data_IF_975388595059
#
_entry.id   IF_975388595059
#
_cell.length_a   1.000
_cell.length_b   1.000
_cell.length_c   1.000
_cell.angle_alpha   90.00
_cell.angle_beta   90.00
_cell.angle_gamma   90.00
#
_symmetry.space_group_name_H-M   'P 1'
#
loop_
_entity.id
_entity.type
_entity.pdbx_description
1 polymer ?
#
# COMPACT_ATOMS: atom_id res chain seq x y z
N UNK A 1 17.54 9.71 -17.76
CA UNK A 1 18.44 8.39 -17.48
C UNK A 1 17.70 7.49 -16.77
N UNK A 2 16.67 6.53 -17.18
CA UNK A 2 15.93 5.65 -16.72
C UNK A 2 16.22 5.57 -15.41
N UNK A 3 16.17 5.47 -14.13
CA UNK A 3 16.89 4.68 -12.73
C UNK A 3 15.78 3.43 -12.60
N UNK A 4 16.78 2.56 -12.32
CA UNK A 4 16.74 1.01 -11.88
C UNK A 4 16.00 0.92 -10.60
N UNK A 5 15.10 0.06 -10.78
CA UNK A 5 14.62 -0.37 -9.21
C UNK A 5 15.60 -1.22 -8.32
N UNK A 6 14.98 -0.99 -7.50
CA UNK A 6 16.15 -1.95 -6.31
C UNK A 6 15.18 -2.87 -5.61
N UNK A 7 15.32 -4.07 -5.51
CA UNK A 7 14.38 -4.81 -4.69
C UNK A 7 15.41 -5.59 -3.82
N UNK A 8 14.71 -5.47 -2.60
CA UNK A 8 14.75 -6.67 -1.17
C UNK A 8 13.81 -7.80 -1.48
N UNK A 9 14.49 -8.37 -1.29
CA UNK A 9 13.77 -10.00 -0.86
C UNK A 9 13.75 -10.52 0.47
N UNK A 10 12.61 -10.90 1.15
CA UNK A 10 12.59 -11.77 2.36
C UNK A 10 11.69 -12.50 1.94
N UNK A 11 12.13 -14.02 2.18
CA UNK A 11 11.37 -15.15 1.94
C UNK A 11 12.30 -16.05 2.62
N UNK A 12 11.67 -16.81 3.15
CA UNK A 12 12.48 -18.47 3.98
C UNK A 12 13.20 -19.36 3.13
N UNK A 13 11.75 -19.50 2.25
CA UNK A 13 12.23 -20.63 0.96
C UNK A 13 13.26 -20.48 0.21
N UNK A 14 13.95 -21.07 -0.10
CA UNK A 14 15.67 -20.72 -1.52
C UNK A 14 14.49 -20.87 -3.27
N UNK A 15 13.57 -22.00 -3.07
CA UNK A 15 13.45 -22.32 -4.01
C UNK A 15 12.55 -21.22 -5.15
N UNK A 16 11.61 -20.43 -4.08
CA UNK A 16 11.18 -18.99 -4.54
C UNK A 16 11.84 -17.93 -4.65
N UNK A 17 12.98 -18.12 -3.88
CA UNK A 17 14.06 -16.53 -4.00
C UNK A 17 14.12 -17.24 -5.56
N UNK A 18 14.85 -18.04 -5.72
CA UNK A 18 15.60 -18.21 -6.73
C UNK A 18 14.72 -18.04 -7.85
N UNK A 19 13.39 -18.74 -7.77
CA UNK A 19 12.82 -18.54 -9.10
C UNK A 19 12.12 -17.14 -9.50
N UNK A 20 12.61 -16.09 -8.37
CA UNK A 20 12.25 -14.29 -8.61
C UNK A 20 13.60 -13.74 -8.88
N UNK A 21 14.28 -14.43 -8.02
CA UNK A 21 15.54 -14.03 -8.94
C UNK A 21 15.56 -14.11 -10.65
N UNK A 22 15.21 -15.44 -10.89
CA UNK A 22 15.46 -15.60 -12.59
C UNK A 22 14.07 -15.22 -12.93
N UNK A 23 13.14 -14.82 -12.57
CA UNK A 23 11.91 -13.96 -13.37
C UNK A 23 12.68 -12.57 -13.34
N UNK A 24 13.11 -12.02 -12.63
CA UNK A 24 13.86 -10.67 -12.68
C UNK A 24 14.81 -10.33 -13.89
N UNK A 25 15.86 -11.72 -13.72
CA UNK A 25 17.04 -11.65 -14.29
C UNK A 25 16.30 -11.73 -16.18
N UNK A 26 15.15 -12.52 -16.14
CA UNK A 26 14.92 -12.97 -17.85
C UNK A 26 13.74 -11.82 -18.05
N UNK A 27 13.81 -11.09 -17.59
CA UNK A 27 12.75 -9.71 -17.81
C UNK A 27 13.50 -9.36 -19.08
N UNK A 28 12.00 -8.79 -20.00
CA UNK A 28 12.96 -7.59 -21.08
C UNK A 28 13.28 -6.27 -20.02
N UNK A 29 12.98 -6.20 -18.94
CA UNK A 29 13.08 -5.02 -18.32
C UNK A 29 14.17 -5.07 -17.34
N UNK A 30 15.42 -4.81 -17.89
CA UNK A 30 16.42 -4.32 -17.13
C UNK A 30 16.41 -3.35 -16.03
N UNK A 31 15.69 -2.81 -15.75
CA UNK A 31 15.08 -2.00 -14.49
C UNK A 31 14.90 -2.34 -13.53
N UNK A 32 14.92 -3.74 -13.33
CA UNK A 32 15.38 -4.06 -11.66
C UNK A 32 15.93 -4.87 -11.04
N UNK A 33 17.16 -4.53 -10.36
CA UNK A 33 18.05 -5.63 -9.60
C UNK A 33 17.72 -5.12 -8.20
N UNK A 34 18.06 -6.47 -8.00
CA UNK A 34 18.23 -7.64 -6.58
C UNK A 34 19.35 -6.77 -5.79
N UNK A 35 19.26 -6.48 -4.62
CA UNK A 35 20.07 -6.23 -4.15
C UNK A 35 20.17 -7.10 -2.98
N UNK A 36 19.20 -7.02 -1.76
CA UNK A 36 19.41 -8.05 -0.65
C UNK A 36 18.75 -9.26 -0.72
N UNK A 37 19.09 -10.26 -0.23
CA UNK A 37 18.15 -11.13 0.19
C UNK A 37 18.22 -11.80 1.43
N UNK A 38 16.99 -12.23 2.27
CA UNK A 38 17.26 -12.09 3.47
C UNK A 38 16.43 -13.65 4.03
N UNK A 39 16.34 -14.21 4.95
CA UNK A 39 15.20 -15.13 5.42
C UNK A 39 14.31 -15.19 6.23
N UNK A 40 14.51 -13.55 7.15
CA UNK A 40 14.20 -12.88 7.93
C UNK A 40 13.91 -11.63 8.02
N UNK A 41 13.46 -11.08 8.82
CA UNK A 41 13.15 -9.31 9.42
C UNK A 41 14.48 -9.08 10.08
N UNK A 42 14.98 -10.08 10.56
CA UNK A 42 16.49 -9.27 11.12
C UNK A 42 17.38 -8.72 10.58
N UNK A 43 17.73 -9.64 9.47
CA UNK A 43 18.59 -9.53 8.44
C UNK A 43 18.35 -8.50 7.22
N UNK A 44 17.18 -7.63 7.28
CA UNK A 44 17.01 -6.37 6.95
C UNK A 44 17.62 -5.00 7.16
N UNK A 45 18.97 -4.15 6.98
CA UNK A 45 19.64 -3.71 7.39
C UNK A 45 18.67 -2.42 7.86
N UNK A 46 19.30 -1.81 8.72
CA UNK A 46 18.49 -0.63 9.34
C UNK A 46 18.29 0.46 8.37
N UNK A 47 18.75 0.39 7.65
CA UNK A 47 18.65 1.59 6.69
C UNK A 47 18.20 0.97 5.06
N UNK A 48 16.78 1.70 4.43
CA UNK A 48 16.58 1.29 3.39
C UNK A 48 17.12 1.02 2.23
N UNK A 49 17.61 -0.05 2.41
CA UNK A 49 18.60 -0.76 1.45
C UNK A 49 17.49 -0.89 -0.66
N UNK A 50 16.24 -0.96 -0.68
CA UNK A 50 15.57 -1.14 -1.81
C UNK A 50 14.95 -0.11 -1.82
N UNK A 51 14.65 -0.08 -3.28
CA UNK A 51 12.94 0.47 -3.41
C UNK A 51 11.73 0.05 -3.59
N UNK A 52 11.78 -1.20 -3.25
CA UNK A 52 10.74 -2.52 -3.07
C UNK A 52 11.24 -3.39 -2.09
N UNK A 53 10.19 -3.70 -1.19
CA UNK A 53 10.39 -4.97 -0.62
C UNK A 53 9.56 -5.72 -0.96
N UNK A 54 10.02 -7.31 -1.81
CA UNK A 54 9.02 -8.12 -1.67
C UNK A 54 9.49 -9.23 -0.66
N UNK A 55 7.72 -9.73 0.09
CA UNK A 55 7.58 -9.97 1.34
C UNK A 55 6.80 -11.21 1.35
N UNK A 56 7.48 -12.31 1.90
CA UNK A 56 6.76 -13.31 2.26
C UNK A 56 5.67 -13.12 3.80
N UNK A 57 4.68 -13.29 3.76
CA UNK A 57 4.07 -13.14 5.11
C UNK A 57 4.57 -14.34 6.15
N UNK A 58 5.07 -15.27 5.29
CA UNK A 58 5.04 -16.79 6.24
C UNK A 58 7.03 -16.59 6.44
N UNK A 59 7.03 -16.45 7.50
CA UNK A 59 8.93 -16.40 7.96
C UNK A 59 8.96 -17.87 8.65
N UNK A 60 9.97 -18.91 8.91
CA UNK A 60 10.07 -19.83 9.65
C UNK A 60 8.63 -20.70 10.03
N UNK A 61 7.76 -20.60 9.92
CA UNK A 61 6.41 -20.54 10.20
C UNK A 61 5.44 -20.13 10.75
N UNK A 62 6.07 -18.73 10.82
CA UNK A 62 5.24 -17.48 11.75
C UNK A 62 4.61 -16.58 10.09
N UNK A 63 2.80 -16.36 10.74
CA UNK A 63 3.15 -14.79 9.79
C UNK A 63 3.51 -13.36 10.43
N UNK A 64 4.16 -12.91 9.48
CA UNK A 64 4.76 -11.56 10.02
C UNK A 64 4.06 -10.44 9.61
N UNK A 65 2.57 -10.44 8.93
CA UNK A 65 1.70 -9.54 8.54
C UNK A 65 1.46 -8.50 9.46
N UNK A 66 1.86 -8.70 10.60
CA UNK A 66 1.59 -7.60 11.42
C UNK A 66 3.20 -7.00 11.43
N UNK A 67 4.00 -6.63 10.83
CA UNK A 67 5.14 -6.11 10.53
C UNK A 67 4.66 -5.40 9.40
N UNK A 68 4.16 -5.10 8.36
CA UNK A 68 4.37 -4.60 7.20
C UNK A 68 3.70 -3.30 7.89
N UNK A 69 2.77 -3.07 8.73
CA UNK A 69 2.41 -1.91 9.16
C UNK A 69 4.28 -0.46 9.72
N UNK A 70 4.89 -1.69 10.55
CA UNK A 70 6.54 -1.18 11.14
C UNK A 70 7.18 -0.93 9.38
N UNK A 71 7.03 -1.71 8.84
CA UNK A 71 7.91 -1.89 7.87
C UNK A 71 7.84 -0.33 6.95
N UNK A 72 6.33 -0.30 6.39
CA UNK A 72 5.78 0.71 5.56
C UNK A 72 5.73 2.24 6.67
N UNK A 73 6.43 2.26 7.28
CA UNK A 73 6.34 3.06 8.06
C UNK A 73 7.66 4.09 7.99
N UNK A 74 8.26 2.86 8.17
CA UNK A 74 10.01 2.87 7.87
C UNK A 74 10.44 3.06 6.35
N UNK A 75 9.30 3.53 5.58
CA UNK A 75 9.26 4.12 4.20
C UNK A 75 9.80 2.81 2.92
N UNK A 76 9.61 1.47 3.08
CA UNK A 76 9.73 0.91 2.38
C UNK A 76 8.00 0.62 1.36
N UNK A 77 8.19 -0.01 0.00
CA UNK A 77 7.51 -0.02 -0.43
C UNK A 77 7.16 -1.49 -0.92
N UNK A 78 6.02 -2.28 -0.18
CA UNK A 78 6.32 -3.27 0.02
C UNK A 78 5.02 -4.25 -0.84
N UNK A 79 5.72 -5.35 -1.51
CA UNK A 79 5.09 -5.97 -2.17
C UNK A 79 4.85 -7.48 -1.53
N UNK A 80 3.75 -7.68 -1.14
CA UNK A 80 3.34 -8.84 -0.63
C UNK A 80 3.36 -10.10 -1.24
N UNK A 81 4.04 -11.11 -1.06
CA UNK A 81 4.32 -12.51 -2.20
C UNK A 81 4.05 -13.65 -1.07
N UNK A 82 2.87 -14.35 -0.97
CA UNK A 82 2.82 -14.81 -0.20
C UNK A 82 1.66 -16.72 -0.80
N UNK A 83 1.68 -17.63 -0.42
CA UNK A 83 0.71 -18.56 -0.68
C UNK A 83 -0.44 -18.56 -0.20
N UNK A 84 -0.62 -17.72 1.07
CA UNK A 84 -2.22 -17.15 1.96
C UNK A 84 -3.15 -16.28 1.00
N UNK A 85 -4.62 -16.95 0.55
CA UNK A 85 -5.21 -15.97 -0.23
C UNK A 85 -6.63 -16.35 0.65
N UNK A 86 -6.44 -16.20 1.91
CA UNK A 86 -7.21 -15.44 2.89
C UNK A 86 -8.01 -14.14 2.58
N UNK A 87 -8.94 -13.86 2.04
CA UNK A 87 -9.23 -12.21 1.47
C UNK A 87 -9.18 -11.22 3.06
N UNK A 88 -9.19 -12.01 4.12
CA UNK A 88 -9.21 -10.88 5.10
C UNK A 88 -7.97 -10.55 5.55
N UNK A 89 -7.09 -11.32 5.52
CA UNK A 89 -5.44 -11.49 5.25
C UNK A 89 -4.98 -10.78 4.31
N UNK A 90 -5.47 -10.74 3.30
CA UNK A 90 -4.90 -10.11 2.07
C UNK A 90 -5.11 -8.18 2.25
N UNK A 91 -6.52 -8.05 2.85
CA UNK A 91 -7.34 -7.03 3.28
C UNK A 91 -6.87 -6.10 3.95
N UNK A 92 -6.27 -7.03 5.44
CA UNK A 92 -5.16 -6.59 6.67
C UNK A 92 -4.09 -6.18 6.24
N UNK A 93 -3.23 -6.32 5.16
CA UNK A 93 -1.89 -6.67 4.98
C UNK A 93 -1.65 -5.35 3.79
N UNK A 94 -2.80 -5.15 2.85
CA UNK A 94 -2.87 -3.80 2.24
C UNK A 94 -3.87 -2.63 3.48
N UNK A 95 -4.66 -2.61 4.27
CA UNK A 95 -4.66 -1.76 5.39
C UNK A 95 -3.56 -1.70 6.07
N UNK A 96 -2.49 -2.20 6.08
CA UNK A 96 -1.42 -2.05 7.07
C UNK A 96 -0.39 -1.43 6.57
N UNK A 97 -0.13 -1.07 4.85
CA UNK A 97 0.26 -0.02 4.14
C UNK A 97 1.37 -0.94 3.06
N UNK A 98 1.04 -2.55 2.82
CA UNK A 98 1.25 -2.91 1.56
C UNK A 98 1.20 -2.18 0.17
N UNK A 99 1.71 -2.10 -0.91
CA UNK A 99 1.17 -1.36 -2.13
C UNK A 99 1.02 -2.54 -2.93
N UNK A 100 1.13 -3.58 -3.02
CA UNK A 100 0.61 -4.49 -3.73
C UNK A 100 0.83 -5.90 -2.27
N UNK A 101 -0.72 -6.91 -2.87
CA UNK A 101 -0.46 -8.29 -2.59
C UNK A 101 -0.72 -9.24 -4.06
N UNK A 102 0.55 -10.05 -3.95
CA UNK A 102 0.55 -10.86 -5.33
C UNK A 102 0.72 -12.72 -4.40
N UNK A 103 -0.22 -13.32 -4.83
CA UNK A 103 -0.28 -14.77 -4.85
C UNK A 103 0.59 -15.29 -5.42
N UNK A 104 1.65 -16.37 -4.49
CA UNK A 104 2.35 -16.87 -5.15
C UNK A 104 2.14 -17.81 -6.40
N UNK A 105 0.93 -17.90 -6.55
CA UNK A 105 0.26 -19.23 -7.64
C UNK A 105 -0.29 -18.15 -9.13
N UNK A 106 -0.14 -16.56 -8.70
CA UNK A 106 -0.04 -15.51 -9.88
C UNK A 106 0.45 -15.66 -10.59
N UNK A 107 1.88 -16.14 -10.61
CA UNK A 107 2.83 -16.52 -11.66
C UNK A 107 3.77 -14.49 -11.96
N UNK A 108 5.12 -14.78 -12.52
CA UNK A 108 6.26 -13.70 -12.67
C UNK A 108 5.49 -12.71 -13.37
N UNK A 109 4.56 -12.41 -14.16
CA UNK A 109 4.12 -11.21 -14.85
C UNK A 109 3.55 -10.24 -13.61
N UNK A 110 2.73 -10.88 -12.85
CA UNK A 110 1.75 -10.00 -11.92
C UNK A 110 2.76 -9.58 -10.56
N UNK A 111 3.63 -10.54 -10.49
CA UNK A 111 4.68 -9.47 -9.23
C UNK A 111 5.80 -8.71 -10.15
N UNK A 112 6.53 -8.92 -11.06
CA UNK A 112 7.18 -7.85 -11.68
C UNK A 112 5.99 -6.73 -12.20
N UNK A 113 5.03 -6.64 -12.44
CA UNK A 113 3.81 -5.25 -12.83
C UNK A 113 3.95 -4.47 -11.14
N UNK A 114 3.38 -5.74 -10.50
CA UNK A 114 3.15 -5.14 -8.72
C UNK A 114 4.59 -4.46 -8.41
N UNK A 115 5.85 -4.88 -8.45
CA UNK A 115 6.92 -4.32 -8.01
C UNK A 115 7.23 -3.13 -8.99
N UNK A 116 6.95 -2.83 -10.27
CA UNK A 116 7.11 -2.00 -11.15
C UNK A 116 6.03 -0.80 -10.38
N UNK A 117 5.12 -0.97 -10.28
CA UNK A 117 4.08 -0.20 -9.87
C UNK A 117 4.27 0.49 -8.54
N UNK A 118 4.73 -0.23 -7.47
CA UNK A 118 5.12 -0.10 -6.08
C UNK A 118 6.38 0.85 -6.71
N UNK A 119 7.04 0.35 -7.36
CA UNK A 119 8.55 1.70 -7.52
C UNK A 119 7.68 3.26 -7.85
N UNK A 120 7.40 3.18 -9.18
CA UNK A 120 6.67 4.36 -9.82
C UNK A 120 5.77 4.80 -9.20
N UNK A 121 4.89 4.71 -7.62
CA UNK A 121 3.96 4.98 -7.11
C UNK A 121 2.82 4.77 -8.05
N UNK A 122 2.81 3.98 -8.32
CA UNK A 122 1.13 4.03 -9.25
C UNK A 122 0.16 2.63 -8.50
N UNK A 123 -0.72 2.94 -8.94
CA UNK A 123 -2.07 1.73 -8.62
C UNK A 123 -1.67 0.49 -9.33
N UNK A 124 -1.67 -0.69 -8.48
CA UNK A 124 -1.81 -1.80 -9.04
C UNK A 124 -2.86 -2.92 -8.46
N UNK A 125 -3.70 -3.11 -9.18
CA UNK A 125 -4.76 -4.36 -8.10
C UNK A 125 -4.54 -5.73 -8.63
N UNK A 126 -4.00 -6.46 -7.99
CA UNK A 126 -3.75 -8.23 -8.40
C UNK A 126 -4.91 -8.65 -8.68
N UNK A 127 -4.91 -9.66 -8.75
CA UNK A 127 -5.93 -10.97 -8.68
C UNK A 127 -6.60 -11.36 -7.74
N UNK A 128 -5.49 -11.65 -6.95
CA UNK A 128 -5.85 -12.26 -5.56
C UNK A 128 -6.60 -10.64 -4.53
N UNK A 129 -6.19 -9.52 -4.69
CA UNK A 129 -6.33 -8.34 -4.36
C UNK A 129 -7.87 -8.07 -4.85
N UNK A 130 -8.36 -8.45 -6.08
CA UNK A 130 -9.64 -8.20 -6.50
C UNK A 130 -10.72 -9.16 -5.70
N UNK A 131 -10.56 -10.49 -6.28
CA UNK A 131 -10.88 -11.49 -5.25
C UNK A 131 -11.26 -11.29 -3.92
N UNK A 132 -10.16 -10.91 -3.21
CA UNK A 132 -10.57 -10.33 -1.52
C UNK A 132 -11.54 -8.79 -1.77
N UNK A 133 -11.41 -7.96 -2.56
CA UNK A 133 -12.18 -6.83 -2.63
C UNK A 133 -13.54 -7.38 -2.60
N UNK A 134 -13.73 -8.12 -3.86
CA UNK A 134 -14.89 -9.01 -4.21
C UNK A 134 -16.04 -9.88 -2.89
N UNK A 135 -14.99 -10.86 -2.19
CA UNK A 135 -15.50 -11.38 -1.33
C UNK A 135 -15.63 -10.51 -0.17
N UNK A 136 -15.78 -9.31 0.31
CA UNK A 136 -15.95 -8.51 1.34
C UNK A 136 -17.54 -8.54 1.42
N UNK A 137 -18.18 -8.95 2.41
CA UNK A 137 -19.77 -9.58 2.66
C UNK A 137 -20.40 -8.39 2.73
N UNK A 138 -20.33 -6.86 2.57
CA UNK A 138 -20.93 -5.95 2.71
C UNK A 138 -21.87 -5.17 1.62
N UNK A 139 -23.14 -5.87 1.29
CA UNK A 139 -23.80 -5.21 -0.04
C UNK A 139 -24.17 -3.91 -0.41
N UNK A 140 -23.19 -3.18 -1.62
CA UNK A 140 -23.94 -1.56 -1.63
C UNK A 140 -22.76 -1.20 -0.94
N UNK A 141 -21.77 -1.04 -0.07
CA UNK A 141 -20.68 0.13 0.49
C UNK A 141 -19.45 -0.72 0.02
N UNK A 142 -18.44 0.28 0.39
CA UNK A 142 -17.00 -0.34 -0.22
C UNK A 142 -16.69 -0.24 1.11
N UNK A 143 -15.80 -1.31 1.43
CA UNK A 143 -15.04 -2.05 2.46
C UNK A 143 -14.35 -0.93 2.67
N UNK A 144 -14.19 0.01 3.02
CA UNK A 144 -12.95 1.07 3.51
C UNK A 144 -12.58 0.63 4.73
N UNK A 145 -11.27 0.33 4.82
CA UNK A 145 -10.24 0.17 6.12
C UNK A 145 -10.78 1.55 6.94
N UNK A 146 -10.51 1.39 8.33
CA UNK A 146 -9.77 2.37 9.46
C UNK A 146 -8.99 3.37 8.77
N UNK A 147 -7.72 3.08 7.67
CA UNK A 147 -6.86 3.76 7.85
C UNK A 147 -7.67 4.43 6.49
N UNK A 148 -7.72 4.00 5.64
CA UNK A 148 -8.45 4.47 3.92
C UNK A 148 -9.28 5.32 4.42
N UNK A 149 -10.14 5.17 5.04
CA UNK A 149 -10.94 6.28 5.75
C UNK A 149 -10.72 7.44 6.07
N UNK A 150 -9.80 7.38 7.56
CA UNK A 150 -9.11 8.27 7.91
C UNK A 150 -8.37 9.34 7.29
N UNK A 151 -7.62 8.46 5.92
CA UNK A 151 -6.72 9.39 4.88
C UNK A 151 -8.18 10.11 4.14
N UNK A 152 -8.59 9.61 3.59
CA UNK A 152 -10.64 10.43 3.09
C UNK A 152 -10.52 11.04 3.60
N UNK A 153 -11.10 11.19 5.27
CA UNK A 153 -11.71 12.00 6.00
C UNK A 153 -10.14 13.83 6.18
N UNK A 154 -9.29 13.48 5.93
CA UNK A 154 -8.52 14.32 6.71
C UNK A 154 -7.83 14.86 4.88
N UNK A 155 -7.82 14.02 3.94
CA UNK A 155 -8.14 15.20 2.27
C UNK A 155 -9.60 15.88 2.16
N UNK A 156 -10.42 15.37 2.64
CA UNK A 156 -11.61 16.15 2.29
C UNK A 156 -12.11 17.30 3.22
N UNK A 157 -11.41 17.63 4.22
CA UNK A 157 -11.06 18.51 5.30
C UNK A 157 -10.22 19.45 4.54
N UNK A 158 -9.45 19.11 3.29
CA UNK A 158 -8.83 19.94 2.71
C UNK A 158 -7.49 20.15 3.15
N UNK A 159 -6.99 19.35 3.67
CA UNK A 159 -5.53 18.89 3.96
C UNK A 159 -4.51 18.36 2.22
N UNK A 160 -3.12 18.56 2.33
CA UNK A 160 -2.58 18.19 0.88
C UNK A 160 -2.36 17.11 1.46
N UNK A 161 -2.49 16.13 0.13
CA UNK A 161 -1.48 14.36 0.53
C UNK A 161 -0.63 14.28 1.63
N UNK A 162 0.67 15.30 1.31
CA UNK A 162 1.97 15.81 2.42
C UNK A 162 1.20 15.77 4.03
N UNK A 163 0.14 16.90 3.78
CA UNK A 163 -0.28 16.98 5.50
C UNK A 163 -0.82 15.73 5.76
N UNK A 164 -1.71 15.52 5.48
CA UNK A 164 -1.97 13.76 5.30
C UNK A 164 -1.21 12.63 5.87
N UNK A 165 -0.41 12.84 5.16
CA UNK A 165 0.86 12.11 5.57
C UNK A 165 1.75 12.19 7.13
N UNK A 166 1.55 12.83 6.83
CA UNK A 166 2.29 14.33 8.32
C UNK A 166 2.11 13.30 9.34
N UNK A 167 0.32 13.66 9.48
CA UNK A 167 -0.74 13.73 10.37
C UNK A 167 -1.00 12.41 11.00
N UNK A 168 -0.78 10.76 9.65
CA UNK A 168 -0.96 9.62 9.73
C UNK A 168 0.10 8.73 10.54
N UNK A 169 1.53 9.64 9.99
CA UNK A 169 2.57 9.32 10.63
C UNK A 169 2.86 7.91 9.10
N UNK A 170 2.91 8.36 8.35
CA UNK A 170 3.19 7.60 6.74
C UNK A 170 3.25 8.26 5.66
N UNK A 171 3.88 7.61 4.82
CA UNK A 171 4.37 8.30 4.07
C UNK A 171 3.49 8.98 2.23
N UNK A 172 3.78 10.07 2.04
CA UNK A 172 2.71 10.83 1.03
C UNK A 172 2.20 9.62 0.26
N UNK A 173 3.00 8.70 -0.40
CA UNK A 173 2.54 7.62 -0.82
C UNK A 173 1.29 6.79 -0.46
N UNK A 174 1.77 6.31 0.29
CA UNK A 174 1.03 5.38 1.11
C UNK A 174 -0.45 6.15 1.31
N UNK A 175 -0.66 7.89 1.30
CA UNK A 175 -1.98 8.55 0.94
C UNK A 175 -2.46 7.97 -0.13
N UNK A 176 -1.95 8.22 -0.83
CA UNK A 176 -2.16 8.27 -2.20
C UNK A 176 -2.50 6.73 -2.59
N UNK A 177 -2.55 5.84 -2.44
CA UNK A 177 -2.86 4.49 -1.93
C UNK A 177 -3.90 4.25 -1.36
N UNK A 178 -4.26 4.85 -0.18
CA UNK A 178 -5.14 4.65 0.12
C UNK A 178 -6.44 5.35 -0.22
N UNK A 179 -6.01 6.49 -1.14
CA UNK A 179 -7.34 7.06 -1.64
C UNK A 179 -6.96 6.37 -2.78
N UNK A 180 -6.76 5.24 -4.02
CA UNK A 180 -6.55 5.24 -4.66
C UNK A 180 -7.27 3.39 -4.35
N UNK A 181 -7.22 3.12 -3.29
CA UNK A 181 -7.76 1.71 -3.17
C UNK A 181 -8.93 2.18 -2.29
N UNK A 182 -9.73 2.90 -2.20
CA UNK A 182 -11.14 3.68 -2.15
C UNK A 182 -12.00 3.89 -3.50
N UNK A 183 -11.07 4.22 -4.14
CA UNK A 183 -11.47 4.44 -5.53
C UNK A 183 -11.93 2.85 -6.44
N UNK A 184 -10.78 2.64 -6.28
CA UNK A 184 -11.20 0.78 -6.85
C UNK A 184 -12.27 -0.06 -6.06
N UNK A 185 -12.64 0.41 -4.84
CA UNK A 185 -13.60 -0.46 -4.39
C UNK A 185 -14.43 0.27 -4.58
N UNK A 186 -15.15 1.24 -4.63
CA UNK A 186 -16.04 2.13 -5.23
C UNK A 186 -16.26 1.67 -6.56
N UNK A 187 -15.35 1.82 -7.54
CA UNK A 187 -15.42 1.33 -8.98
C UNK A 187 -15.95 0.09 -8.96
N UNK A 188 -15.57 -1.39 -8.08
CA UNK A 188 -16.02 -2.68 -8.31
C UNK A 188 -17.87 -2.74 -7.94
N UNK A 189 -17.96 -1.85 -7.37
CA UNK A 189 -19.57 -1.32 -7.05
C UNK A 189 -19.83 -0.51 -7.96
N UNK A 190 -19.69 -0.89 -9.18
CA UNK A 190 -20.54 -0.28 -10.27
C UNK A 190 -20.53 1.64 -10.04
N UNK A 191 -19.77 1.77 -8.83
CA UNK A 191 -19.97 3.56 -8.22
C UNK A 191 -18.98 4.13 -8.43
N UNK A 192 -18.16 4.18 -9.62
CA UNK A 192 -16.99 5.08 -9.84
C UNK A 192 -17.02 6.28 -9.28
N UNK A 193 -15.42 6.79 -8.95
CA UNK A 193 -15.99 7.83 -8.46
C UNK A 193 -14.21 8.69 -9.02
N UNK A 194 -13.77 9.46 -9.82
CA UNK A 194 -12.64 9.71 -10.11
C UNK A 194 -12.17 11.06 -9.35
N UNK A 195 -12.83 11.90 -9.23
CA UNK A 195 -12.72 13.28 -8.80
C UNK A 195 -12.52 12.86 -7.15
N UNK A 196 -12.17 14.09 -6.16
CA UNK A 196 -12.22 14.44 -4.93
C UNK A 196 -13.76 14.46 -4.81
N UNK A 197 -14.55 15.74 -5.62
CA UNK A 197 -15.85 15.35 -4.86
C UNK A 197 -16.85 14.53 -5.05
N UNK A 198 -16.95 13.18 -6.48
CA UNK A 198 -17.38 12.74 -6.75
C UNK A 198 -16.98 11.21 -5.53
N UNK A 199 -15.61 11.13 -4.55
CA UNK A 199 -15.46 10.48 -4.05
C UNK A 199 -15.87 10.39 -2.50
N UNK A 200 -16.12 11.92 -2.54
CA UNK A 200 -16.77 12.44 -1.45
C UNK A 200 -18.16 12.38 -0.94
N UNK A 201 -18.71 12.67 -2.44
CA UNK A 201 -20.47 12.50 -2.03
C UNK A 201 -20.73 10.83 -1.69
N UNK A 202 -20.35 10.01 -2.48
CA UNK A 202 -20.10 8.26 -2.62
C UNK A 202 -19.86 8.22 -0.94
N UNK A 203 -18.85 8.90 -0.32
CA UNK A 203 -18.54 8.25 1.05
C UNK A 203 -19.87 8.78 2.27
N UNK A 204 -20.53 10.07 1.80
CA UNK A 204 -20.81 11.08 2.38
C UNK A 204 -22.37 9.64 2.26
N UNK A 205 -23.11 9.36 1.08
CA UNK A 205 -24.17 8.44 0.78
C UNK A 205 -24.16 7.50 1.57
N UNK A 206 -22.79 6.49 1.50
CA UNK A 206 -22.83 5.38 2.01
C UNK A 206 -22.50 5.72 4.03
N UNK A 207 -22.71 7.05 4.27
CA UNK A 207 -22.59 7.14 5.86
C UNK A 207 -21.14 7.47 6.27
N UNK A 208 -20.18 6.65 5.41
CA UNK A 208 -18.81 6.35 5.92
C UNK A 208 -18.06 7.89 6.66
N UNK A 209 -18.97 9.29 5.69
CA UNK A 209 -17.83 9.97 6.57
C UNK A 209 -19.59 10.93 7.06
N UNK A 210 -19.72 11.83 8.12
CA UNK A 210 -20.89 12.50 8.28
C UNK A 210 -20.36 13.83 7.89
N UNK A 211 -21.65 14.65 6.62
CA UNK A 211 -21.41 16.36 6.52
C UNK A 211 -20.94 16.91 7.29
N UNK A 212 -21.08 16.65 8.41
CA UNK A 212 -20.20 17.73 9.65
C UNK A 212 -18.93 17.11 10.04
N UNK A 213 -18.51 16.28 9.92
CA UNK A 213 -16.79 15.68 9.86
C UNK A 213 -15.90 16.44 8.40
N UNK A 214 -16.51 17.08 7.54
CA UNK A 214 -15.93 16.95 6.32
C UNK A 214 -15.48 18.73 6.72
N UNK A 215 -16.00 19.44 8.01
CA UNK A 215 -15.79 21.07 7.99
C UNK A 215 -14.09 21.34 8.13
N UNK A 216 -13.50 22.54 7.30
CA UNK A 216 -12.64 23.00 6.76
C UNK A 216 -11.25 22.80 8.04
N UNK A 217 -10.20 22.31 7.80
CA UNK A 217 -9.21 22.19 8.60
C UNK A 217 -8.75 23.61 8.88
N UNK A 218 -9.40 24.30 9.80
CA UNK A 218 -7.86 25.51 9.88
C UNK A 218 -6.60 25.48 10.27
N UNK A 219 -5.70 25.34 9.63
CA UNK A 219 -4.22 25.47 10.79
C UNK A 219 -4.16 25.91 11.65
N UNK A 220 -3.52 25.36 12.43
CA UNK A 220 -2.87 26.15 13.92
C UNK A 220 -2.22 27.51 13.65
N UNK A 221 -2.55 28.56 13.93
CA UNK A 221 -1.75 30.03 13.88
C UNK A 221 -0.73 29.58 14.13
N UNK A 222 0.72 29.67 13.74
CA UNK A 222 1.94 29.53 13.53
C UNK A 222 2.07 30.70 15.08
N UNK A 223 2.19 30.30 16.19
CA UNK A 223 2.51 31.08 17.29
C UNK A 223 4.12 32.26 16.89
N UNK A 224 3.44 33.20 17.10
CA UNK A 224 4.86 34.81 17.08
C UNK A 224 6.18 33.91 18.03
N UNK A 225 7.12 33.48 17.06
CA UNK A 225 8.46 33.77 17.93
C UNK A 225 8.78 34.45 18.74
N UNK A 226 9.06 34.33 19.70
CA UNK A 226 9.52 35.65 21.24
C UNK A 226 10.31 36.70 20.09
N UNK A 227 9.83 38.26 20.19
CA UNK A 227 10.64 39.28 19.92
C UNK A 227 11.83 39.21 20.97
N UNK A 228 13.20 39.06 19.81
CA UNK A 228 14.21 39.91 20.31
C UNK A 228 13.97 41.00 20.46
N UNK A 229 14.29 41.44 22.18
CA UNK A 229 14.66 42.62 22.61
C UNK A 229 16.38 42.78 22.38
#
# INVERSE_FOLDING_TARGET
MEHGVTVAIVDDHPVVVEGVISWISAGPQRRITVTQVVSDLTGLAGTRAADVLILDLELGGRMVADEVARLAASGYRIVAFSAHVDPALILDVLDAGAHAYVSKDEGREHLLEAVLAAADDRPCVTRSQAKAILADPRPGRPALSGKERQALLLWFQGMSKASVARRMSISENTVRQYIDRARVKYATLGRPAHTKDALLARAIEDGLIAPGDVAPYTPLARRPGPALS
#
